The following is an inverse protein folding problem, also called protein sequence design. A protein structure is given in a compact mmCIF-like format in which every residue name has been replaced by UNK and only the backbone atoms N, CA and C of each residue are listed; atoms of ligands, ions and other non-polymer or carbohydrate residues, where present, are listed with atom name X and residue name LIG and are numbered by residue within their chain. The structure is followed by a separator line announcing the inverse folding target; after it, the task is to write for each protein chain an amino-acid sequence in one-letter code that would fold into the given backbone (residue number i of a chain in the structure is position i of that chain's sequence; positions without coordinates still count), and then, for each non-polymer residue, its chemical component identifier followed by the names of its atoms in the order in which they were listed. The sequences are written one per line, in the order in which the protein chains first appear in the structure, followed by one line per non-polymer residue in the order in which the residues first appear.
data_IF_581624431810
#
_entry.id   IF_581624431810
#
_cell.length_a   1.000
_cell.length_b   1.000
_cell.length_c   1.000
_cell.angle_alpha   90.00
_cell.angle_beta   90.00
_cell.angle_gamma   90.00
#
_symmetry.space_group_name_H-M   'P 1'
#
loop_
_entity.id
_entity.type
_entity.pdbx_description
1 polymer ?
#
# COMPACT_ATOMS: atom_id res chain seq x y z
N UNK A 1 -44.14 -2.27 -38.52
CA UNK A 1 -43.59 -2.88 -39.85
C UNK A 1 -42.88 -4.09 -38.70
N UNK A 2 -42.93 -5.65 -38.93
CA UNK A 2 -42.82 -6.58 -38.63
C UNK A 2 -41.26 -6.66 -39.56
N UNK A 3 -40.28 -6.42 -38.68
CA UNK A 3 -38.33 -6.83 -39.45
C UNK A 3 -38.50 -8.11 -39.00
N UNK A 4 -37.73 -8.86 -40.40
CA UNK A 4 -37.42 -10.41 -40.59
C UNK A 4 -35.95 -10.14 -39.48
N UNK A 5 -36.53 -10.68 -38.59
CA UNK A 5 -34.85 -11.12 -38.12
C UNK A 5 -33.89 -12.41 -38.72
N UNK A 6 -32.89 -12.07 -39.42
CA UNK A 6 -32.02 -12.92 -40.20
C UNK A 6 -31.49 -13.97 -39.09
N UNK A 7 -31.42 -14.74 -38.84
CA UNK A 7 -31.09 -15.61 -38.31
C UNK A 7 -29.57 -15.57 -37.96
N UNK A 8 -28.91 -15.17 -38.74
CA UNK A 8 -27.22 -14.98 -38.97
C UNK A 8 -27.09 -13.18 -37.87
N UNK A 9 -28.37 -12.58 -38.24
CA UNK A 9 -27.96 -11.23 -37.73
C UNK A 9 -28.15 -11.58 -35.86
N UNK A 10 -29.64 -12.62 -35.36
CA UNK A 10 -29.15 -13.09 -34.62
C UNK A 10 -28.09 -13.66 -33.63
N UNK A 11 -27.57 -14.46 -34.32
CA UNK A 11 -25.91 -14.86 -34.06
C UNK A 11 -24.95 -14.22 -33.69
N UNK A 12 -24.86 -13.00 -34.86
CA UNK A 12 -23.79 -11.53 -33.94
C UNK A 12 -24.43 -10.86 -33.24
N UNK A 13 -25.67 -10.87 -33.00
CA UNK A 13 -26.17 -9.75 -31.76
C UNK A 13 -26.19 -10.58 -30.67
N UNK A 14 -26.20 -11.90 -30.27
CA UNK A 14 -25.81 -12.58 -29.37
C UNK A 14 -24.34 -12.66 -28.90
N UNK A 15 -23.66 -12.35 -29.90
CA UNK A 15 -21.61 -12.37 -29.31
C UNK A 15 -21.38 -11.09 -29.03
N UNK A 16 -22.01 -9.97 -29.20
CA UNK A 16 -21.72 -8.30 -28.78
C UNK A 16 -22.55 -8.69 -27.16
N UNK A 17 -21.16 -8.73 -26.16
CA UNK A 17 -21.58 -8.57 -24.92
C UNK A 17 -22.76 -7.60 -24.12
N UNK A 18 -22.86 -6.88 -24.89
CA UNK A 18 -23.70 -5.14 -24.40
C UNK A 18 -25.53 -5.21 -25.17
N UNK A 19 -25.40 -6.89 -25.14
CA UNK A 19 -27.27 -7.28 -26.04
C UNK A 19 -27.18 -7.86 -25.60
N UNK A 20 -28.69 -8.08 -24.61
CA UNK A 20 -29.41 -9.90 -23.98
C UNK A 20 -30.30 -9.82 -25.25
N UNK A 21 -30.20 -11.18 -25.81
CA UNK A 21 -31.16 -11.59 -26.45
C UNK A 21 -32.26 -12.42 -26.42
N UNK A 22 -33.95 -11.92 -25.82
CA UNK A 22 -34.84 -12.43 -25.23
C UNK A 22 -35.56 -13.82 -26.30
N UNK A 23 -35.36 -14.86 -26.22
CA UNK A 23 -35.82 -15.98 -27.97
C UNK A 23 -37.08 -15.44 -27.13
N UNK A 24 -38.00 -15.80 -26.68
CA UNK A 24 -39.53 -15.82 -26.22
C UNK A 24 -39.96 -14.78 -26.79
N UNK A 25 -39.53 -13.23 -26.13
CA UNK A 25 -40.19 -11.69 -26.73
C UNK A 25 -39.71 -11.42 -28.34
N UNK A 26 -38.37 -12.22 -28.74
CA UNK A 26 -37.85 -11.77 -29.74
C UNK A 26 -37.23 -10.16 -29.71
N UNK A 27 -37.32 -9.34 -28.35
CA UNK A 27 -36.64 -8.77 -27.95
C UNK A 27 -34.92 -8.32 -27.58
N UNK A 28 -34.32 -7.46 -27.94
CA UNK A 28 -33.44 -7.00 -27.48
C UNK A 28 -32.70 -6.28 -26.48
N UNK A 29 -32.18 -6.33 -25.51
CA UNK A 29 -32.27 -5.56 -24.44
C UNK A 29 -30.49 -4.81 -23.78
N UNK A 30 -30.44 -3.63 -23.95
CA UNK A 30 -29.19 -3.03 -23.66
C UNK A 30 -28.70 -3.64 -22.43
N UNK A 31 -27.29 -4.39 -22.66
CA UNK A 31 -26.97 -4.57 -21.40
C UNK A 31 -25.78 -4.02 -20.81
N UNK A 32 -25.85 -3.14 -19.68
CA UNK A 32 -24.82 -2.42 -19.35
C UNK A 32 -23.62 -3.59 -18.64
N UNK A 33 -22.27 -2.85 -18.84
CA UNK A 33 -21.06 -3.65 -18.52
C UNK A 33 -21.52 -4.06 -17.08
N UNK A 34 -22.52 -3.48 -15.98
CA UNK A 34 -22.79 -3.92 -14.94
C UNK A 34 -24.57 -3.69 -14.65
N UNK A 35 -25.08 -3.91 -14.85
CA UNK A 35 -26.85 -4.48 -14.47
C UNK A 35 -26.68 -3.46 -13.18
N UNK A 36 -26.55 -2.62 -12.90
CA UNK A 36 -26.47 -1.78 -11.29
C UNK A 36 -27.68 -0.77 -12.02
N UNK A 37 -28.84 -1.23 -11.64
CA UNK A 37 -29.87 -0.19 -11.71
C UNK A 37 -30.61 -0.10 -10.24
N UNK A 38 -29.88 -0.27 -8.74
CA UNK A 38 -30.39 -0.07 -7.69
C UNK A 38 -29.21 0.42 -6.97
N UNK A 39 -29.31 0.42 -5.71
CA UNK A 39 -28.24 0.75 -4.51
C UNK A 39 -27.83 -0.33 -3.97
N UNK A 40 -28.59 -1.23 -3.69
CA UNK A 40 -28.64 -2.77 -3.36
C UNK A 40 -27.54 -3.36 -4.43
N UNK A 41 -27.90 -3.49 -5.43
CA UNK A 41 -27.23 -3.88 -6.53
C UNK A 41 -25.62 -3.15 -6.97
N UNK A 42 -25.49 -1.92 -6.35
CA UNK A 42 -23.51 -1.93 -6.45
C UNK A 42 -23.18 -1.83 -5.60
N UNK A 43 -24.22 -1.98 -3.77
CA UNK A 43 -23.58 -2.80 -2.93
C UNK A 43 -22.75 -4.44 -3.04
N UNK A 44 -23.82 -5.20 -3.66
CA UNK A 44 -23.71 -6.43 -3.83
C UNK A 44 -22.51 -6.53 -4.89
N UNK A 45 -22.38 -5.76 -6.05
CA UNK A 45 -20.94 -5.71 -7.04
C UNK A 45 -19.98 -5.39 -6.54
N UNK A 46 -19.75 -4.58 -5.53
CA UNK A 46 -18.54 -4.19 -4.41
C UNK A 46 -18.34 -5.15 -3.59
N UNK A 47 -19.32 -5.40 -3.35
CA UNK A 47 -18.86 -6.75 -2.68
C UNK A 47 -18.32 -8.02 -3.11
N UNK A 48 -18.94 -8.36 -3.85
CA UNK A 48 -18.83 -9.06 -4.74
C UNK A 48 -17.45 -9.21 -5.61
N UNK A 49 -16.43 -7.98 -5.57
CA UNK A 49 -15.39 -7.83 -6.60
C UNK A 49 -14.03 -8.29 -5.89
N UNK A 50 -13.65 -9.55 -6.26
CA UNK A 50 -12.08 -10.02 -5.25
C UNK A 50 -11.02 -9.04 -5.14
N UNK A 51 -11.21 -8.08 -6.48
CA UNK A 51 -9.84 -7.08 -6.47
C UNK A 51 -10.39 -5.93 -6.00
N UNK A 52 -10.59 -5.09 -4.83
CA UNK A 52 -10.83 -3.86 -4.38
C UNK A 52 -10.69 -3.01 -5.17
N UNK A 53 -10.55 -3.09 -6.55
CA UNK A 53 -10.64 -1.64 -7.65
C UNK A 53 -11.76 -0.93 -7.68
N UNK A 54 -11.47 0.18 -7.66
CA UNK A 54 -12.66 1.33 -7.86
C UNK A 54 -13.56 1.13 -8.95
N UNK A 55 -14.76 1.36 -8.55
CA UNK A 55 -15.86 1.13 -9.69
C UNK A 55 -15.94 2.83 -10.32
N UNK A 56 -15.50 3.00 -11.95
CA UNK A 56 -15.54 4.00 -11.92
C UNK A 56 -16.87 4.57 -12.65
N UNK A 57 -17.40 5.79 -11.70
CA UNK A 57 -18.54 6.18 -12.38
C UNK A 57 -19.19 6.26 -13.77
N UNK A 58 -18.03 6.49 -14.84
CA UNK A 58 -18.25 6.52 -15.76
C UNK A 58 -19.25 5.15 -16.65
N UNK A 59 -18.83 4.10 -15.69
CA UNK A 59 -19.47 2.87 -16.38
C UNK A 59 -21.04 2.90 -15.46
N UNK A 60 -21.27 2.92 -14.44
CA UNK A 60 -22.40 3.65 -13.48
C UNK A 60 -23.37 4.27 -14.36
N UNK A 61 -22.95 5.21 -15.11
CA UNK A 61 -23.80 6.11 -15.55
C UNK A 61 -24.28 6.11 -16.76
N UNK A 62 -23.67 4.92 -17.42
CA UNK A 62 -24.01 4.17 -18.99
C UNK A 62 -25.46 3.52 -18.92
N UNK A 63 -25.19 2.66 -17.53
CA UNK A 63 -26.96 1.98 -16.88
C UNK A 63 -28.03 2.29 -16.35
N UNK A 64 -27.64 3.67 -15.86
CA UNK A 64 -28.28 3.98 -14.91
C UNK A 64 -28.39 5.85 -14.83
N UNK A 65 -29.94 6.28 -15.06
CA UNK A 65 -30.19 7.57 -15.48
C UNK A 65 -30.11 8.45 -13.86
N UNK A 66 -30.23 7.76 -13.07
CA UNK A 66 -29.89 8.24 -11.52
C UNK A 66 -28.50 7.85 -10.51
N UNK A 67 -27.77 7.24 -11.09
CA UNK A 67 -26.80 7.11 -10.45
C UNK A 67 -26.24 8.08 -9.43
N UNK A 68 -25.83 9.42 -9.82
CA UNK A 68 -25.30 10.10 -8.71
C UNK A 68 -25.86 10.76 -7.54
N UNK A 69 -26.96 10.67 -7.33
CA UNK A 69 -28.02 11.26 -6.56
C UNK A 69 -27.72 9.85 -5.58
N UNK A 70 -27.82 8.83 -5.76
CA UNK A 70 -28.08 7.30 -5.34
C UNK A 70 -27.03 7.53 -4.30
N UNK A 71 -25.68 7.93 -4.87
CA UNK A 71 -24.19 7.31 -4.49
C UNK A 71 -24.13 8.41 -3.49
N UNK A 72 -24.95 10.00 -3.66
CA UNK A 72 -24.64 11.06 -2.62
C UNK A 72 -25.25 10.43 -1.84
N UNK A 73 -26.58 9.78 -1.89
CA UNK A 73 -27.50 9.24 -1.03
C UNK A 73 -26.40 8.10 0.42
N UNK A 74 -25.91 7.49 -0.69
CA UNK A 74 -25.19 5.92 0.55
C UNK A 74 -23.68 6.62 0.50
N UNK A 75 -23.24 7.90 0.15
CA UNK A 75 -21.88 8.37 0.97
C UNK A 75 -22.71 9.15 2.33
N UNK A 76 -23.65 10.01 2.23
CA UNK A 76 -24.15 10.20 3.34
C UNK A 76 -24.43 9.20 4.73
N UNK A 77 -25.18 7.75 4.21
CA UNK A 77 -24.78 7.06 4.90
C UNK A 77 -23.57 6.05 4.73
N UNK A 78 -22.67 6.74 4.63
CA UNK A 78 -21.15 6.34 4.71
C UNK A 78 -21.04 4.68 4.04
N UNK A 79 -22.20 4.13 3.55
CA UNK A 79 -22.30 2.93 2.69
C UNK A 79 -20.68 3.04 1.98
N UNK A 80 -20.55 4.10 1.21
CA UNK A 80 -19.43 3.69 -0.06
C UNK A 80 -18.38 4.89 -0.07
N UNK A 81 -17.13 4.93 -0.07
CA UNK A 81 -16.28 5.63 -0.38
C UNK A 81 -16.22 6.35 -1.88
N UNK A 82 -16.21 7.41 -1.87
CA UNK A 82 -16.44 8.41 -3.40
C UNK A 82 -14.92 8.68 -3.32
N UNK A 83 -14.31 8.89 -4.41
CA UNK A 83 -13.21 10.01 -4.49
C UNK A 83 -13.71 10.76 -5.81
N UNK A 84 -13.38 11.78 -5.02
CA UNK A 84 -13.66 13.23 -6.09
C UNK A 84 -12.69 14.01 -6.94
N UNK A 85 -13.52 14.34 -7.79
CA UNK A 85 -11.58 15.53 -8.53
C UNK A 85 -12.13 16.61 -8.15
N UNK A 86 -10.66 16.97 -7.77
CA UNK A 86 -10.65 18.43 -7.17
C UNK A 86 -11.35 19.71 -7.78
N UNK A 87 -10.85 19.47 -9.26
CA UNK A 87 -11.53 20.42 -10.03
C UNK A 87 -13.38 21.03 -10.27
N UNK A 88 -13.70 19.70 -10.46
CA UNK A 88 -15.58 19.97 -10.81
C UNK A 88 -16.05 18.97 -9.43
N UNK A 89 -15.42 18.49 -8.52
CA UNK A 89 -16.01 17.41 -7.02
C UNK A 89 -16.99 16.83 -8.04
N UNK A 90 -16.50 16.04 -8.90
CA UNK A 90 -17.46 14.93 -9.80
C UNK A 90 -17.14 13.75 -9.23
N UNK A 91 -17.91 12.88 -8.66
CA UNK A 91 -17.43 10.96 -8.54
C UNK A 91 -16.58 10.62 -9.80
N UNK A 92 -15.39 10.09 -9.16
CA UNK A 92 -14.45 9.06 -10.47
C UNK A 92 -14.78 8.02 -10.23
N UNK A 93 -14.68 7.14 -8.74
CA UNK A 93 -14.19 6.17 -8.80
C UNK A 93 -14.94 5.98 -6.81
N UNK A 94 -15.41 4.73 -7.00
CA UNK A 94 -16.35 4.05 -5.49
C UNK A 94 -15.51 2.48 -5.14
N UNK A 95 -15.50 3.14 -3.84
CA UNK A 95 -15.17 1.62 -3.02
C UNK A 95 -16.03 1.14 -2.08
N UNK A 96 -16.36 0.17 -1.58
CA UNK A 96 -17.22 -0.12 -0.71
C UNK A 96 -15.89 0.49 0.80
N UNK A 97 -17.15 0.99 2.13
CA UNK A 97 -16.82 1.17 2.74
C UNK A 97 -17.17 -0.55 4.31
N UNK A 98 -16.13 -0.85 4.33
CA UNK A 98 -15.90 -2.03 4.77
C UNK A 98 -16.46 -2.19 6.59
N UNK A 99 -15.31 -0.93 6.90
CA UNK A 99 -15.70 -0.50 8.52
C UNK A 99 -16.99 0.17 8.89
N UNK A 100 -18.18 1.01 7.77
CA UNK A 100 -18.85 1.33 7.95
C UNK A 100 -17.91 3.15 8.67
N UNK A 101 -17.17 3.49 8.77
CA UNK A 101 -16.25 4.37 9.05
C UNK A 101 -16.63 5.24 8.70
N UNK A 102 -17.34 6.22 9.83
CA UNK A 102 -17.77 7.95 9.02
C UNK A 102 -16.72 8.56 8.48
N UNK A 103 -16.99 8.81 6.91
CA UNK A 103 -16.31 9.73 6.20
C UNK A 103 -16.05 10.84 6.03
N UNK A 104 -17.52 11.16 6.85
CA UNK A 104 -17.58 12.79 6.68
C UNK A 104 -18.66 12.97 8.11
N UNK A 105 -18.62 14.58 8.48
CA UNK A 105 -19.71 15.23 9.19
C UNK A 105 -19.16 14.97 10.35
N UNK A 106 -19.81 15.22 11.58
CA UNK A 106 -19.88 15.42 13.08
C UNK A 106 -18.63 14.67 13.61
N UNK A 107 -18.60 13.72 13.45
CA UNK A 107 -17.42 12.37 13.69
C UNK A 107 -16.22 12.38 13.04
N UNK A 108 -16.00 13.15 12.06
CA UNK A 108 -14.14 13.68 11.61
C UNK A 108 -13.51 14.05 12.82
N UNK A 109 -12.29 12.99 12.51
CA UNK A 109 -11.28 14.05 13.51
C UNK A 109 -11.11 15.49 13.11
N UNK A 110 -10.73 16.45 14.18
CA UNK A 110 -10.57 18.04 14.29
C UNK A 110 -9.54 17.91 13.13
N UNK A 111 -9.26 18.87 12.32
CA UNK A 111 -8.36 19.36 11.34
C UNK A 111 -7.09 19.62 11.74
N UNK A 112 -6.80 19.71 13.68
CA UNK A 112 -5.87 20.03 14.11
C UNK A 112 -5.26 19.12 14.65
N UNK A 113 -5.57 17.70 15.20
CA UNK A 113 -5.17 16.72 14.85
C UNK A 113 -4.37 15.66 13.72
N UNK A 114 -5.16 16.52 12.62
CA UNK A 114 -4.26 15.90 11.30
C UNK A 114 -3.03 17.02 11.04
N UNK A 115 -3.24 18.06 11.16
CA UNK A 115 -2.12 18.73 11.14
C UNK A 115 -1.04 18.34 12.33
N UNK A 116 -1.13 18.05 13.66
CA UNK A 116 -0.19 17.28 15.04
C UNK A 116 0.46 15.77 14.15
N UNK A 117 -0.28 15.08 13.65
CA UNK A 117 -0.28 13.95 13.11
C UNK A 117 0.89 14.10 11.93
N UNK A 118 0.30 14.49 11.14
CA UNK A 118 1.68 15.26 9.88
C UNK A 118 2.69 15.92 10.24
N UNK A 119 3.21 16.83 11.13
CA UNK A 119 4.72 17.62 12.14
C UNK A 119 5.17 16.26 12.51
N UNK A 120 4.22 15.07 13.21
CA UNK A 120 5.12 14.23 13.91
C UNK A 120 6.35 13.48 12.57
N UNK A 121 7.86 13.48 12.47
CA UNK A 121 8.67 12.79 11.78
C UNK A 121 8.90 12.06 12.73
N UNK A 122 8.75 10.90 11.83
CA UNK A 122 9.31 9.47 11.95
C UNK A 122 10.63 9.26 11.89
N UNK A 123 11.10 8.26 12.79
CA UNK A 123 12.63 8.49 13.14
C UNK A 123 12.61 7.03 12.21
N UNK A 124 13.97 7.20 11.27
CA UNK A 124 13.94 5.70 10.72
C UNK A 124 14.95 4.32 11.60
N UNK A 125 14.29 3.66 11.11
CA UNK A 125 15.02 2.18 11.21
C UNK A 125 15.34 2.35 12.91
N UNK A 126 16.75 2.40 12.67
CA UNK A 126 17.50 2.05 14.74
C UNK A 126 16.63 3.07 15.28
N UNK A 127 16.48 4.38 15.37
CA UNK A 127 16.25 4.94 16.12
C UNK A 127 15.05 5.21 16.22
N UNK A 128 14.06 4.70 15.64
CA UNK A 128 12.54 4.45 16.42
C UNK A 128 12.94 3.61 17.05
N UNK A 129 13.20 2.07 16.75
CA UNK A 129 13.47 0.93 18.03
C UNK A 129 14.03 1.53 19.51
N UNK A 130 14.85 2.01 19.54
CA UNK A 130 16.09 2.94 20.38
C UNK A 130 15.23 3.99 21.85
N UNK A 131 14.13 4.44 20.55
CA UNK A 131 13.18 5.54 21.23
C UNK A 131 11.32 4.61 21.28
N UNK A 132 11.19 3.55 21.02
CA UNK A 132 10.19 2.81 21.25
C UNK A 132 10.62 2.15 22.77
N UNK A 133 11.82 1.69 23.13
CA UNK A 133 12.60 1.16 24.04
C UNK A 133 12.47 1.88 25.28
N UNK A 134 13.24 3.33 25.22
CA UNK A 134 13.32 4.22 25.95
C UNK A 134 11.72 4.63 26.45
N UNK A 135 10.73 4.76 25.60
CA UNK A 135 9.44 4.83 26.89
C UNK A 135 8.50 3.65 26.58
N UNK A 136 9.09 2.41 27.04
CA UNK A 136 8.82 1.30 27.20
C UNK A 136 7.83 0.50 26.56
N UNK A 137 7.50 1.00 25.14
CA UNK A 137 7.23 0.10 24.02
C UNK A 137 8.01 -0.89 23.13
N UNK A 138 7.63 -2.32 23.63
CA UNK A 138 7.93 -3.83 22.91
C UNK A 138 8.36 -3.03 21.21
N UNK A 139 9.58 -2.73 20.48
CA UNK A 139 9.25 -2.98 19.39
C UNK A 139 9.25 -3.82 18.70
N UNK A 140 7.97 -4.36 17.80
CA UNK A 140 7.75 -5.09 17.20
C UNK A 140 8.39 -5.96 16.02
N UNK A 141 9.49 -5.04 15.65
CA UNK A 141 10.41 -5.58 14.32
C UNK A 141 11.66 -5.29 14.82
N UNK A 142 11.94 -5.61 15.96
CA UNK A 142 13.49 -6.09 16.43
C UNK A 142 13.73 -7.50 16.88
N UNK A 143 14.39 -8.50 16.53
CA UNK A 143 15.23 -9.34 16.79
C UNK A 143 16.18 -9.10 17.87
N UNK A 144 16.05 -9.47 19.31
CA UNK A 144 16.84 -9.46 20.65
C UNK A 144 18.34 -9.29 20.65
N UNK A 145 18.61 -10.14 19.05
CA UNK A 145 19.86 -10.23 19.09
C UNK A 145 21.66 -8.90 18.90
N UNK A 146 20.70 -8.08 18.20
CA UNK A 146 21.15 -6.49 17.99
C UNK A 146 21.57 -5.88 18.47
N UNK A 147 20.50 -5.59 19.81
CA UNK A 147 20.48 -4.59 21.03
C UNK A 147 21.25 -4.53 21.58
N UNK A 148 21.96 -6.03 22.00
CA UNK A 148 22.93 -6.63 23.04
C UNK A 148 24.08 -6.61 22.57
N UNK A 149 24.13 -5.90 21.24
CA UNK A 149 25.88 -5.99 20.53
C UNK A 149 26.37 -4.62 21.10
N UNK A 150 25.37 -3.38 21.25
CA UNK A 150 25.87 -2.43 21.57
C UNK A 150 26.21 -1.41 22.98
N UNK A 151 26.03 -2.65 23.48
CA UNK A 151 26.51 -2.89 24.98
C UNK A 151 28.17 -2.77 25.22
N UNK A 152 28.48 -1.77 24.67
CA UNK A 152 29.87 -1.50 24.72
C UNK A 152 30.93 -2.48 25.34
N UNK A 153 31.70 -3.35 24.07
CA UNK A 153 32.41 -4.14 24.51
C UNK A 153 34.19 -2.56 25.00
N UNK A 154 33.74 -2.72 26.28
CA UNK A 154 35.34 -2.00 27.22
C UNK A 154 35.87 -2.98 26.40
N UNK A 155 37.04 -2.18 25.00
CA UNK A 155 38.37 -2.80 24.85
C UNK A 155 38.74 -2.58 25.16
N UNK A 156 38.96 -3.57 25.99
CA UNK A 156 40.65 -3.57 26.85
C UNK A 156 41.49 -3.52 26.15
N UNK A 157 42.07 -2.47 26.44
CA UNK A 157 43.68 -2.06 25.78
C UNK A 157 44.39 -3.04 26.15
N UNK A 158 44.21 -4.35 25.21
CA UNK A 158 45.45 -5.58 25.38
C UNK A 158 46.98 -4.45 25.48
N UNK A 159 47.17 -4.86 26.20
CA UNK A 159 49.22 -3.97 26.36
C UNK A 159 49.57 -4.80 25.83
N UNK A 160 50.29 -3.82 24.56
CA UNK A 160 51.17 -4.63 23.71
C UNK A 160 52.26 -5.20 24.18
N UNK A 161 52.62 -6.13 24.49
CA UNK A 161 54.07 -7.24 24.56
C UNK A 161 55.12 -6.31 24.52
N UNK A 162 55.62 -5.73 25.23
CA UNK A 162 57.08 -5.24 24.29
C UNK A 162 58.10 -6.20 24.16
N UNK A 163 58.87 -5.85 22.41
CA UNK A 163 59.47 -6.63 22.19
C UNK A 163 60.78 -6.89 23.07
N UNK A 164 60.46 -8.19 23.84
CA UNK A 164 62.14 -8.75 24.38
C UNK A 164 63.44 -8.74 23.59
N UNK A 165 64.06 -7.53 23.32
CA UNK A 165 65.76 -7.98 22.88
C UNK A 165 66.02 -9.35 23.60
N UNK A 166 66.26 -9.98 22.48
CA UNK A 166 67.04 -10.97 22.77
C UNK A 166 69.21 -10.50 23.10
N UNK A 167 69.39 -11.20 24.23
CA UNK A 167 70.58 -11.18 24.48
C UNK A 167 71.52 -11.98 23.58
N UNK A 168 71.96 -11.13 22.59
CA UNK A 168 73.40 -12.01 21.71
C UNK A 168 74.17 -12.68 22.25
N UNK A 169 74.43 -13.93 23.13
CA UNK A 169 75.67 -14.26 23.77
C UNK A 169 76.80 -14.70 22.94
N UNK A 170 76.68 -14.24 22.07
CA UNK A 170 78.01 -14.96 21.13
C UNK A 170 78.54 -13.65 20.16
N UNK A 171 79.22 -12.86 21.20
CA UNK A 171 79.84 -11.68 20.21
C UNK A 171 80.62 -11.69 19.78
N UNK A 172 81.36 -12.74 19.00
CA UNK A 172 82.55 -12.93 17.95
C UNK A 172 81.43 -13.14 16.25
N UNK A 173 80.26 -13.55 16.65
CA UNK A 173 79.69 -12.91 15.20
C UNK A 173 78.85 -11.70 14.62
N UNK A 174 79.26 -11.03 15.68
CA UNK A 174 78.35 -9.65 15.24
C UNK A 174 78.69 -9.23 14.29
N UNK A 175 79.93 -9.81 13.36
CA UNK A 175 80.65 -8.76 12.24
C UNK A 175 79.57 -9.36 10.95
N UNK A 176 79.06 -10.64 10.84
CA UNK A 176 78.81 -11.64 10.10
C UNK A 176 77.20 -11.19 9.81
N UNK A 177 76.73 -11.05 10.98
CA UNK A 177 75.24 -10.84 10.83
C UNK A 177 74.79 -9.55 10.87
N UNK A 178 75.66 -8.29 10.29
CA UNK A 178 75.39 -7.15 10.61
C UNK A 178 75.58 -7.03 8.75
N UNK A 179 74.45 -7.04 8.06
CA UNK A 179 73.57 -6.65 6.42
C UNK A 179 74.04 -5.34 6.74
N UNK A 180 75.43 -4.64 5.86
CA UNK A 180 75.51 -3.31 5.22
C UNK A 180 75.01 -3.37 4.01
N UNK A 181 74.02 -3.50 3.66
CA UNK A 181 73.70 -3.57 2.37
C UNK A 181 72.82 -2.76 2.10
N UNK A 182 72.21 -2.10 2.80
CA UNK A 182 70.91 -0.71 2.83
C UNK A 182 71.69 0.62 2.95
N UNK A 183 72.93 1.26 2.04
CA UNK A 183 73.29 2.30 2.16
C UNK A 183 73.58 3.02 0.72
N UNK A 184 72.88 3.22 -0.17
CA UNK A 184 73.10 4.14 -1.32
C UNK A 184 72.20 4.74 -1.49
#
# INVERSE_FOLDING_TARGET
MKIKFDSKLIKCLSNVDRIKYDPINKTLEYLSLHNIKTASDLLKVLENQPTFQGLPVKQLKDGWNGCLDTIAKLERENKIIVHKTKKENSPRHIWLNKGNYPIGGDKLIEPEFYEMWSKVKVPKGDELAIQLLKNGLKPTNVDLENIKNNKTTNVQERKQKKPRRGKITNTHMKGILKDYSSRV
#
